data_IF_953115876652
#
_entry.id   IF_953115876652
#
_cell.length_a   1.000
_cell.length_b   1.000
_cell.length_c   1.000
_cell.angle_alpha   90.00
_cell.angle_beta   90.00
_cell.angle_gamma   90.00
#
_symmetry.space_group_name_H-M   'P 1'
#
loop_
_entity.id
_entity.type
_entity.pdbx_description
1 polymer ?
#
# COMPACT_ATOMS: atom_id res chain seq x y z
N UNK A 1 -38.87 13.01 -5.97
CA UNK A 1 -37.86 12.25 -6.51
C UNK A 1 -37.87 10.88 -5.51
N UNK A 2 -37.85 9.53 -6.92
CA UNK A 2 -37.98 8.52 -6.22
C UNK A 2 -36.27 7.95 -5.70
N UNK A 3 -36.02 7.70 -4.00
CA UNK A 3 -35.16 7.33 -3.69
C UNK A 3 -35.44 5.77 -4.02
N UNK A 4 -34.49 5.09 -4.87
CA UNK A 4 -34.53 3.83 -5.42
C UNK A 4 -33.13 3.68 -5.00
N UNK A 5 -33.41 2.97 -3.68
CA UNK A 5 -32.36 2.80 -2.67
C UNK A 5 -31.85 1.37 -3.01
N UNK A 6 -30.73 1.83 -4.52
CA UNK A 6 -29.93 0.47 -5.24
C UNK A 6 -29.32 -0.98 -3.84
N UNK A 7 -30.19 -2.13 -4.01
CA UNK A 7 -29.53 -2.84 -3.20
C UNK A 7 -28.28 -3.51 -3.63
N UNK A 8 -27.50 -2.89 -2.85
CA UNK A 8 -26.04 -3.60 -2.84
C UNK A 8 -25.71 -4.78 -2.51
N UNK A 9 -25.26 -5.48 -2.96
CA UNK A 9 -24.80 -6.80 -2.61
C UNK A 9 -23.43 -6.61 -1.23
N UNK A 10 -24.11 -6.90 0.07
CA UNK A 10 -22.97 -6.98 0.53
C UNK A 10 -21.94 -7.74 1.04
N UNK A 11 -20.64 -7.70 0.81
CA UNK A 11 -19.69 -8.76 0.70
C UNK A 11 -19.93 -9.74 2.49
N UNK A 12 -19.58 -10.79 2.33
CA UNK A 12 -20.13 -11.70 3.48
C UNK A 12 -18.58 -11.57 4.53
N UNK A 13 -18.39 -11.99 5.52
CA UNK A 13 -16.80 -11.29 6.17
C UNK A 13 -15.60 -12.40 5.64
N UNK A 14 -16.14 -13.62 4.93
CA UNK A 14 -15.21 -14.14 4.65
C UNK A 14 -14.75 -13.94 3.18
N UNK A 15 -15.53 -12.87 2.24
CA UNK A 15 -15.34 -12.55 1.18
C UNK A 15 -14.30 -11.15 1.73
N UNK A 16 -15.07 -10.65 2.32
CA UNK A 16 -14.35 -9.14 3.24
C UNK A 16 -13.01 -9.74 3.88
N UNK A 17 -12.45 -10.57 4.18
CA UNK A 17 -11.27 -10.43 4.86
C UNK A 17 -10.60 -11.51 3.88
N UNK A 18 -11.03 -12.10 3.09
CA UNK A 18 -9.90 -12.18 1.61
C UNK A 18 -9.85 -10.66 1.15
N UNK A 19 -10.38 -9.75 0.94
CA UNK A 19 -10.44 -8.69 0.09
C UNK A 19 -9.20 -7.93 0.78
N UNK A 20 -9.17 -7.89 1.78
CA UNK A 20 -8.57 -7.26 2.94
C UNK A 20 -6.89 -7.47 3.34
N UNK A 21 -6.91 -8.94 3.04
CA UNK A 21 -5.87 -9.85 3.08
C UNK A 21 -4.60 -8.86 1.87
N UNK A 22 -5.94 -9.39 0.25
CA UNK A 22 -4.92 -8.91 -1.09
C UNK A 22 -4.53 -7.11 -0.66
N UNK A 23 -5.50 -6.56 -0.11
CA UNK A 23 -4.78 -5.16 -0.02
C UNK A 23 -3.62 -4.84 0.94
N UNK A 24 -3.84 -5.36 1.83
CA UNK A 24 -2.48 -5.72 2.91
C UNK A 24 -1.06 -5.82 2.22
N UNK A 25 -1.37 -7.19 1.34
CA UNK A 25 -0.04 -7.90 0.44
C UNK A 25 0.10 -6.37 -0.16
N UNK A 26 -0.43 -6.33 -0.83
CA UNK A 26 -0.19 -4.94 -2.14
C UNK A 26 0.53 -3.73 -1.02
N UNK A 27 0.23 -3.04 0.05
CA UNK A 27 0.32 -2.70 0.88
C UNK A 27 2.03 -2.69 1.63
N UNK A 28 2.29 -4.02 1.98
CA UNK A 28 3.31 -4.00 2.14
C UNK A 28 4.17 -4.24 1.48
N UNK A 29 4.29 -4.85 0.35
CA UNK A 29 4.97 -4.89 -0.81
C UNK A 29 5.37 -3.42 -1.45
N UNK A 30 4.74 -2.80 -1.54
CA UNK A 30 4.72 -0.81 -1.70
C UNK A 30 5.92 -0.65 -0.27
N UNK A 31 5.29 -0.91 1.49
CA UNK A 31 6.45 -0.28 1.96
C UNK A 31 7.57 -0.55 2.15
N UNK A 32 7.63 -2.17 1.74
CA UNK A 32 9.08 -2.54 1.21
C UNK A 32 10.50 -2.07 0.55
N UNK A 33 9.20 -1.69 -0.34
CA UNK A 33 9.92 -1.39 -2.05
C UNK A 33 10.39 0.46 -1.64
N UNK A 34 9.50 0.92 -1.32
CA UNK A 34 10.16 2.39 -0.60
C UNK A 34 11.83 2.46 0.85
N UNK A 35 10.99 1.33 1.65
CA UNK A 35 12.15 1.33 2.50
C UNK A 35 13.46 0.95 2.12
N UNK A 36 13.89 0.32 0.41
CA UNK A 36 14.80 -0.18 -0.27
C UNK A 36 15.29 0.77 -0.86
N UNK A 37 14.72 1.73 -1.63
CA UNK A 37 14.85 2.93 -2.16
C UNK A 37 15.63 4.07 -1.35
N UNK A 38 14.60 4.10 -0.12
CA UNK A 38 15.55 5.25 0.45
C UNK A 38 16.45 4.82 1.31
N UNK A 39 16.68 3.82 1.37
CA UNK A 39 18.14 2.99 2.35
C UNK A 39 19.59 3.56 1.13
N UNK A 40 18.80 3.15 -0.23
CA UNK A 40 19.55 3.07 -1.42
C UNK A 40 20.19 4.52 -1.63
N UNK A 41 19.40 5.34 -1.27
CA UNK A 41 19.64 7.08 -1.51
C UNK A 41 20.28 7.15 -0.58
N UNK A 42 20.35 7.15 1.18
CA UNK A 42 21.07 7.53 2.09
C UNK A 42 22.43 6.78 1.64
N UNK A 43 22.48 5.09 1.47
CA UNK A 43 24.07 5.04 1.25
C UNK A 43 24.47 5.91 -0.29
N UNK A 44 23.88 6.14 -1.24
CA UNK A 44 24.41 6.58 -2.44
C UNK A 44 24.92 7.79 -2.00
N UNK A 45 23.63 8.52 -1.65
CA UNK A 45 23.65 10.23 -1.65
C UNK A 45 24.17 11.01 -0.45
N UNK A 46 24.18 10.40 0.98
CA UNK A 46 24.35 10.22 2.48
C UNK A 46 26.08 10.30 2.64
N UNK A 47 26.58 8.99 1.82
CA UNK A 47 28.02 8.58 2.37
C UNK A 47 28.62 9.23 0.82
N UNK A 48 28.12 10.10 0.17
CA UNK A 48 29.53 11.24 -0.42
C UNK A 48 30.11 12.58 0.11
N UNK A 49 31.26 11.91 0.57
CA UNK A 49 32.71 12.34 1.20
C UNK A 49 33.16 14.10 0.16
N UNK A 50 31.87 14.31 -0.84
CA UNK A 50 32.52 14.97 -1.69
C UNK A 50 32.10 16.68 -1.70
N UNK A 51 31.83 17.08 -0.73
CA UNK A 51 31.35 18.21 -0.14
C UNK A 51 32.64 18.69 0.51
N UNK A 52 33.71 18.93 0.18
CA UNK A 52 34.91 19.70 0.26
C UNK A 52 35.64 20.03 -0.35
#
# INVERSE_FOLDING_TARGET
>A
MIEEKLELITLTERQRKARRNRSVAIGLALAVLVIIFYIATIVKFGHHPGSM
#
